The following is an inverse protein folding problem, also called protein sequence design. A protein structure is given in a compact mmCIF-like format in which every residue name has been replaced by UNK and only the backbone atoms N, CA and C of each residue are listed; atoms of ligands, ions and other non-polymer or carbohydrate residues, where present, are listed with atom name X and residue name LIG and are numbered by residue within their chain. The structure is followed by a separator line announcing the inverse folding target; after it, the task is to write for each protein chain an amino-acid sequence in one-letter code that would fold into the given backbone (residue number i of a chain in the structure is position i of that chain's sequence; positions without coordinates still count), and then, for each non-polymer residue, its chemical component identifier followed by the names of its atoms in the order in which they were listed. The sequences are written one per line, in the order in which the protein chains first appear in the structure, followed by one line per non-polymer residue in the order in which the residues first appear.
data_IF_484863279562
#
_entry.id   IF_484863279562
#
_cell.length_a   1.000
_cell.length_b   1.000
_cell.length_c   1.000
_cell.angle_alpha   90.00
_cell.angle_beta   90.00
_cell.angle_gamma   90.00
#
_symmetry.space_group_name_H-M   'P 1'
#
loop_
_entity.id
_entity.type
_entity.pdbx_description
1 polymer ?
#
# COMPACT_ATOMS: atom_id res chain seq x y z
N UNK A 1 18.91 -6.62 -43.22
CA UNK A 1 17.43 -7.63 -43.16
C UNK A 1 17.45 -8.77 -43.96
N UNK A 2 17.27 -10.13 -43.16
CA UNK A 2 17.50 -11.16 -43.96
C UNK A 2 16.67 -11.54 -44.99
N UNK A 3 17.11 -12.63 -45.88
CA UNK A 3 16.37 -12.57 -47.22
C UNK A 3 14.68 -13.69 -46.49
N UNK A 4 14.75 -13.58 -45.72
CA UNK A 4 13.63 -14.37 -45.03
C UNK A 4 12.87 -13.53 -44.87
N UNK A 5 12.65 -12.18 -44.73
CA UNK A 5 11.36 -11.28 -44.69
C UNK A 5 11.15 -10.34 -45.39
N UNK A 6 9.85 -10.27 -45.04
CA UNK A 6 8.86 -9.21 -46.92
C UNK A 6 8.46 -8.28 -46.00
N UNK A 7 8.39 -7.63 -46.54
CA UNK A 7 7.99 -6.16 -46.35
C UNK A 7 6.27 -5.57 -46.67
N UNK A 8 5.06 -6.03 -45.63
CA UNK A 8 3.86 -5.53 -45.99
C UNK A 8 3.04 -4.52 -45.58
N UNK A 9 3.84 -3.64 -46.00
CA UNK A 9 3.20 -2.18 -45.50
C UNK A 9 3.82 -1.18 -44.75
N UNK A 10 3.59 0.22 -44.67
CA UNK A 10 3.40 0.91 -43.57
C UNK A 10 2.10 1.02 -43.00
N UNK A 11 2.40 1.82 -41.86
CA UNK A 11 1.19 2.39 -41.07
C UNK A 11 1.84 3.19 -40.00
N UNK A 12 1.57 4.53 -40.11
CA UNK A 12 2.41 5.47 -39.24
C UNK A 12 4.01 5.08 -39.21
N UNK A 13 4.71 5.50 -38.14
CA UNK A 13 6.25 5.26 -37.88
C UNK A 13 6.26 3.56 -38.12
N UNK A 14 5.89 2.68 -38.38
CA UNK A 14 5.73 1.37 -38.35
C UNK A 14 5.82 0.52 -40.05
N UNK A 15 6.88 0.10 -39.87
CA UNK A 15 7.08 -1.05 -41.00
C UNK A 15 6.82 -2.38 -40.71
N UNK A 16 5.87 -2.75 -41.76
CA UNK A 16 4.83 -4.04 -41.21
C UNK A 16 5.80 -5.15 -41.91
N UNK A 17 5.92 -6.66 -41.69
CA UNK A 17 7.21 -7.55 -42.30
C UNK A 17 6.47 -8.91 -42.09
N UNK A 18 6.67 -9.26 -42.48
CA UNK A 18 6.45 -11.26 -42.55
C UNK A 18 7.84 -12.00 -42.52
N UNK A 19 7.87 -12.93 -41.32
CA UNK A 19 8.50 -13.59 -41.37
C UNK A 19 8.59 -15.08 -42.05
N UNK A 20 9.57 -15.43 -43.48
CA UNK A 20 8.79 -16.47 -44.10
C UNK A 20 8.85 -17.47 -43.55
N UNK A 21 9.53 -17.85 -42.59
CA UNK A 21 10.47 -19.18 -41.75
C UNK A 21 9.67 -19.46 -40.21
N UNK A 22 9.35 -18.50 -39.60
CA UNK A 22 8.50 -18.47 -38.52
C UNK A 22 6.82 -18.66 -38.96
N UNK A 23 6.82 -17.46 -39.94
CA UNK A 23 5.29 -17.64 -40.80
C UNK A 23 4.33 -16.40 -39.52
N UNK A 24 5.25 -15.50 -39.35
CA UNK A 24 4.32 -14.38 -38.01
C UNK A 24 4.74 -12.89 -38.79
N UNK A 25 3.90 -12.03 -38.22
CA UNK A 25 3.92 -10.75 -38.55
C UNK A 25 4.75 -9.73 -37.96
N UNK A 26 5.57 -8.80 -37.85
CA UNK A 26 5.67 -8.20 -36.91
C UNK A 26 6.27 -6.69 -37.17
N UNK A 27 6.58 -5.97 -36.55
CA UNK A 27 6.65 -4.11 -37.06
C UNK A 27 7.51 -3.46 -36.64
N UNK A 28 8.51 -2.75 -37.60
CA UNK A 28 9.59 -1.76 -37.17
C UNK A 28 9.36 -0.99 -37.29
N UNK A 29 9.90 0.06 -35.83
CA UNK A 29 9.11 1.49 -35.84
C UNK A 29 10.86 2.25 -36.45
N UNK A 30 10.14 3.25 -37.11
CA UNK A 30 11.31 4.09 -37.51
C UNK A 30 11.47 5.29 -37.00
N UNK A 31 11.74 5.68 -36.08
CA UNK A 31 12.47 6.42 -35.25
C UNK A 31 11.34 7.70 -34.60
N UNK A 32 10.22 6.35 -34.37
CA UNK A 32 9.24 6.89 -33.00
C UNK A 32 9.08 6.14 -31.66
N UNK A 33 10.07 6.86 -31.09
CA UNK A 33 9.99 6.57 -29.55
C UNK A 33 8.60 6.84 -28.67
N UNK A 34 7.80 6.76 -28.15
CA UNK A 34 6.42 6.95 -27.58
C UNK A 34 6.70 7.29 -26.40
N UNK A 35 8.06 7.21 -26.06
CA UNK A 35 7.96 7.69 -24.52
C UNK A 35 7.91 6.99 -23.59
N UNK A 36 7.40 7.08 -22.22
CA UNK A 36 7.43 6.01 -21.13
C UNK A 36 5.85 6.06 -21.46
N UNK A 37 5.09 4.64 -21.35
CA UNK A 37 3.87 4.84 -21.02
C UNK A 37 3.18 4.27 -19.90
N UNK A 38 3.87 3.22 -19.24
CA UNK A 38 3.43 3.03 -17.82
C UNK A 38 2.92 3.55 -16.59
N UNK A 39 4.36 4.43 -16.46
CA UNK A 39 2.83 6.17 -15.59
C UNK A 39 1.65 6.13 -15.93
N UNK A 40 0.91 6.53 -16.93
CA UNK A 40 -0.17 6.93 -18.00
C UNK A 40 -1.15 5.68 -17.15
N UNK A 41 -0.79 3.96 -17.81
CA UNK A 41 -1.05 3.28 -17.42
C UNK A 41 -1.27 3.07 -16.03
N UNK A 42 -0.32 3.08 -15.34
CA UNK A 42 -0.58 3.18 -13.89
C UNK A 42 -1.30 4.40 -12.70
N UNK A 43 -1.72 5.61 -13.79
CA UNK A 43 -2.61 6.68 -13.44
C UNK A 43 -4.33 6.15 -14.35
N UNK A 44 -3.91 5.12 -14.79
CA UNK A 44 -5.60 5.01 -15.27
C UNK A 44 -5.73 5.28 -16.62
N UNK A 45 -4.68 5.20 -17.98
CA UNK A 45 -5.06 5.10 -19.16
C UNK A 45 -4.43 3.99 -19.75
N UNK A 46 -6.58 3.50 -19.94
CA UNK A 46 -6.35 2.02 -20.32
C UNK A 46 -5.11 1.69 -22.11
N UNK A 47 -4.81 0.59 -22.01
CA UNK A 47 -3.67 0.39 -23.65
C UNK A 47 -4.50 0.12 -24.61
N UNK A 48 -5.93 0.03 -25.05
CA UNK A 48 -6.29 0.93 -26.43
C UNK A 48 -6.19 2.56 -26.38
N UNK A 49 -6.53 3.41 -25.71
CA UNK A 49 -6.36 4.81 -25.44
C UNK A 49 -4.60 4.81 -25.87
N UNK A 50 -3.72 4.47 -25.07
CA UNK A 50 -2.23 4.67 -24.90
C UNK A 50 -2.01 4.52 -26.50
N UNK A 51 -2.05 3.23 -27.05
CA UNK A 51 -2.06 3.03 -28.45
C UNK A 51 -2.61 3.66 -29.27
N UNK A 52 -3.36 4.62 -29.15
CA UNK A 52 -4.09 5.29 -30.34
C UNK A 52 -3.33 6.89 -29.64
N UNK A 53 -3.03 7.30 -28.78
CA UNK A 53 -2.29 8.31 -28.71
C UNK A 53 -0.89 8.64 -28.87
N UNK A 54 -0.25 7.10 -29.28
CA UNK A 54 0.82 6.79 -29.08
C UNK A 54 1.07 6.26 -30.85
N UNK A 55 0.21 6.32 -31.89
CA UNK A 55 0.52 5.43 -32.92
C UNK A 55 0.49 3.85 -33.00
N UNK A 56 0.02 3.54 -31.79
CA UNK A 56 0.17 1.93 -31.60
C UNK A 56 -0.40 1.04 -32.16
N UNK A 57 -1.16 -0.13 -31.59
CA UNK A 57 -2.10 -0.76 -31.78
C UNK A 57 -1.94 -1.18 -30.34
N UNK A 58 -3.16 -1.50 -29.42
CA UNK A 58 -3.47 -2.04 -28.29
C UNK A 58 -2.14 -3.14 -27.69
N UNK A 59 -2.26 -4.22 -28.63
CA UNK A 59 -1.44 -5.19 -28.14
C UNK A 59 0.33 -4.37 -27.89
N UNK A 60 0.58 -4.14 -29.04
CA UNK A 60 1.40 -3.16 -29.05
C UNK A 60 1.96 -2.40 -27.45
N UNK A 61 1.01 -1.68 -27.26
CA UNK A 61 0.67 -0.57 -25.95
C UNK A 61 1.31 -1.43 -24.91
N UNK A 62 0.32 -2.37 -24.72
CA UNK A 62 0.51 -3.67 -23.68
C UNK A 62 1.50 -4.26 -23.73
N UNK A 63 2.33 -4.58 -24.48
CA UNK A 63 3.95 -4.90 -24.59
C UNK A 63 4.69 -4.03 -24.14
N UNK A 64 4.69 -3.26 -24.96
CA UNK A 64 5.64 -1.94 -24.36
C UNK A 64 5.59 -1.78 -22.77
N UNK A 65 4.31 -1.70 -22.46
CA UNK A 65 4.50 -1.47 -21.03
C UNK A 65 4.50 -2.68 -20.01
N UNK A 66 4.16 -3.52 -20.70
CA UNK A 66 4.65 -4.94 -19.59
C UNK A 66 6.16 -4.56 -20.08
N UNK A 67 7.09 -4.56 -20.78
CA UNK A 67 8.61 -4.86 -21.07
C UNK A 67 8.78 -3.57 -19.80
N UNK A 68 7.93 -2.14 -19.69
CA UNK A 68 8.68 -1.11 -18.75
C UNK A 68 8.43 -1.55 -17.65
N UNK A 69 7.49 -2.00 -17.25
CA UNK A 69 6.97 -2.73 -15.56
C UNK A 69 7.41 -3.46 -15.04
N UNK A 70 8.33 -4.31 -16.11
CA UNK A 70 9.85 -6.10 -15.97
C UNK A 70 10.82 -4.96 -15.43
N UNK A 71 11.03 -3.88 -16.52
CA UNK A 71 12.44 -3.04 -15.98
C UNK A 71 12.55 -2.06 -15.12
N UNK A 72 11.45 -1.74 -14.14
CA UNK A 72 11.21 -1.21 -13.01
C UNK A 72 12.22 -1.86 -12.23
N UNK A 73 12.62 -1.33 -11.28
CA UNK A 73 13.67 -2.00 -9.61
C UNK A 73 12.12 -2.14 -8.55
N UNK A 74 12.83 -3.66 -7.62
CA UNK A 74 11.64 -3.67 -6.76
C UNK A 74 11.72 -2.28 -5.97
N UNK A 75 10.36 -2.04 -5.24
CA UNK A 75 10.14 -1.07 -4.52
C UNK A 75 10.85 -1.24 -3.28
N UNK A 76 11.37 -2.58 -2.53
CA UNK A 76 12.05 -2.09 -1.71
C UNK A 76 14.09 -2.16 -1.51
N UNK A 77 14.11 -2.52 -3.60
CA UNK A 77 15.49 -2.28 -3.73
C UNK A 77 15.47 -0.68 -4.38
N UNK A 78 14.33 0.05 -4.62
CA UNK A 78 14.56 1.58 -4.78
C UNK A 78 14.85 2.06 -2.82
N UNK A 79 13.83 1.44 -2.19
CA UNK A 79 14.05 1.97 -0.87
C UNK A 79 15.47 2.09 -0.52
N UNK A 80 15.93 0.48 -0.57
CA UNK A 80 17.77 0.78 -0.33
C UNK A 80 18.43 1.23 -0.94
N UNK A 81 18.14 1.53 -2.38
CA UNK A 81 19.16 2.37 -3.36
C UNK A 81 19.34 3.86 -2.76
N UNK A 82 17.90 4.39 -2.74
CA UNK A 82 17.86 5.75 -2.46
C UNK A 82 17.71 6.76 -1.04
N UNK A 83 16.64 5.75 -0.31
CA UNK A 83 16.27 5.98 0.95
C UNK A 83 17.44 6.40 2.09
N UNK A 84 17.10 7.10 3.04
CA UNK A 84 17.93 6.79 4.64
C UNK A 84 17.10 6.70 5.47
N UNK A 85 17.34 5.74 6.07
CA UNK A 85 16.40 4.90 7.00
C UNK A 85 16.22 6.17 8.36
N UNK A 86 17.14 6.70 8.49
CA UNK A 86 16.56 7.71 9.60
C UNK A 86 15.75 8.99 9.18
N UNK A 87 15.39 9.34 8.04
CA UNK A 87 14.70 9.80 7.44
C UNK A 87 12.78 9.54 8.00
N UNK A 88 12.83 8.50 8.06
CA UNK A 88 11.38 7.81 8.51
C UNK A 88 11.21 8.45 9.72
N UNK A 89 10.07 8.49 9.84
CA UNK A 89 9.16 8.69 11.52
C UNK A 89 9.53 7.24 12.49
N UNK A 90 9.48 6.10 11.39
CA UNK A 90 9.48 4.72 12.02
C UNK A 90 7.56 4.49 13.10
N UNK A 91 6.99 4.77 12.58
CA UNK A 91 5.56 4.61 12.78
C UNK A 91 5.12 4.28 11.30
N UNK A 92 4.77 2.68 11.67
CA UNK A 92 4.36 2.16 10.28
C UNK A 92 3.05 1.63 10.35
N UNK A 93 2.09 2.17 9.22
CA UNK A 93 0.96 1.99 9.29
C UNK A 93 0.64 1.05 8.10
N UNK A 94 0.00 -0.40 8.16
CA UNK A 94 -0.10 -1.45 7.52
C UNK A 94 -1.03 -2.26 7.70
N UNK A 95 -1.32 -2.73 6.30
CA UNK A 95 -2.60 -3.16 6.07
C UNK A 95 -2.38 -3.76 4.80
N UNK A 96 -3.10 -4.87 4.21
CA UNK A 96 -2.84 -5.95 3.28
C UNK A 96 -4.49 -5.54 2.55
N UNK A 97 -3.96 -5.58 1.42
CA UNK A 97 -5.29 -5.21 0.06
C UNK A 97 -5.73 -6.67 -0.40
N UNK A 98 -6.43 -7.19 -0.20
CA UNK A 98 -6.44 -8.26 -1.24
C UNK A 98 -6.79 -7.95 -3.14
N UNK A 99 -6.14 -8.89 -3.89
CA UNK A 99 -6.22 -8.67 -5.57
C UNK A 99 -6.81 -10.14 -6.13
N UNK A 100 -7.56 -9.68 -7.28
CA UNK A 100 -8.10 -11.08 -7.71
C UNK A 100 -6.81 -11.43 -8.58
N UNK A 101 -6.57 -12.99 -8.51
CA UNK A 101 -5.27 -12.95 -9.70
C UNK A 101 -5.74 -14.72 -10.47
N UNK A 102 -6.03 -15.01 -11.55
CA UNK A 102 -6.18 -15.75 -12.37
C UNK A 102 -5.05 -17.15 -11.60
N UNK A 103 -6.03 -18.71 -11.22
CA UNK A 103 -4.79 -19.49 -10.81
C UNK A 103 -5.25 -19.46 -9.56
N UNK A 104 -5.63 -18.62 -8.40
CA UNK A 104 -6.04 -18.52 -7.24
C UNK A 104 -7.52 -18.63 -7.21
N UNK A 105 -8.09 -19.65 -6.39
CA UNK A 105 -9.45 -19.84 -6.12
C UNK A 105 -9.93 -18.38 -5.24
N UNK A 106 -9.09 -17.79 -4.50
CA UNK A 106 -9.54 -16.73 -3.43
C UNK A 106 -8.29 -15.47 -4.00
N UNK A 107 -9.09 -14.02 -3.95
CA UNK A 107 -7.69 -13.28 -3.41
C UNK A 107 -6.86 -12.97 -2.74
N UNK A 108 -5.86 -13.04 -3.30
CA UNK A 108 -4.49 -13.31 -2.99
C UNK A 108 -3.82 -11.68 -2.05
N UNK A 109 -3.81 -11.52 -0.58
CA UNK A 109 -3.11 -9.95 -0.04
C UNK A 109 -1.67 -9.51 -0.47
N UNK A 110 -1.96 -8.28 -1.10
CA UNK A 110 -0.95 -7.44 -1.53
C UNK A 110 -0.40 -6.56 0.17
N UNK A 111 0.63 -6.84 0.57
CA UNK A 111 0.63 -6.04 2.13
C UNK A 111 1.88 -5.35 1.78
N UNK A 112 1.48 -4.35 2.31
CA UNK A 112 2.34 -2.94 1.92
C UNK A 112 2.75 -2.32 3.42
N UNK A 113 3.31 -1.43 3.69
CA UNK A 113 3.48 -0.43 5.00
C UNK A 113 3.85 1.32 4.50
N UNK A 114 3.45 2.65 4.62
CA UNK A 114 3.25 3.22 4.88
C UNK A 114 3.73 4.14 6.50
N UNK A 115 4.63 4.89 5.93
CA UNK A 115 5.51 5.72 6.84
C UNK A 115 4.99 7.01 7.21
N UNK A 116 3.88 7.10 8.40
CA UNK A 116 3.05 7.65 8.65
C UNK A 116 3.39 9.46 8.40
N UNK A 117 4.49 10.12 9.09
CA UNK A 117 4.58 11.02 8.79
C UNK A 117 5.06 11.69 7.51
N UNK A 118 5.80 10.89 6.87
CA UNK A 118 6.57 10.72 6.04
C UNK A 118 5.60 10.15 4.22
N UNK A 119 4.49 9.49 4.58
CA UNK A 119 3.65 8.94 3.79
C UNK A 119 4.24 8.73 2.82
N UNK A 120 5.44 7.82 2.83
CA UNK A 120 6.86 7.39 1.83
C UNK A 120 6.61 5.35 2.48
N UNK A 121 6.11 5.17 1.31
CA UNK A 121 6.74 3.48 1.16
C UNK A 121 7.57 2.70 1.17
N UNK A 122 8.33 2.14 2.51
CA UNK A 122 9.38 1.88 2.21
C UNK A 122 9.23 0.12 2.01
N UNK A 123 8.31 -0.62 2.15
CA UNK A 123 8.32 -1.99 1.68
C UNK A 123 6.52 -2.51 1.28
N UNK A 124 7.15 -3.03 0.19
CA UNK A 124 4.93 -4.06 -0.04
C UNK A 124 5.80 -4.78 -1.33
N UNK A 125 4.95 -5.82 -0.78
CA UNK A 125 4.67 -6.93 -2.01
C UNK A 125 3.73 -8.01 -2.19
N UNK A 126 3.39 -8.94 -3.11
CA UNK A 126 2.25 -9.55 -3.19
C UNK A 126 2.51 -10.87 -2.25
N UNK A 127 1.26 -11.41 -1.91
CA UNK A 127 2.22 -13.07 -1.06
C UNK A 127 0.95 -14.31 -1.11
N UNK A 128 0.92 -14.74 -1.25
CA UNK A 128 -0.27 -16.03 -1.23
C UNK A 128 -1.41 -16.17 -0.25
N UNK A 129 -0.47 -15.56 0.95
CA UNK A 129 -1.19 -15.39 2.20
C UNK A 129 -1.03 -14.83 2.91
N UNK A 130 -2.54 -14.30 3.73
CA UNK A 130 -2.11 -13.07 5.21
C UNK A 130 -1.51 -14.34 6.48
N UNK A 131 -0.59 -14.38 6.33
CA UNK A 131 -0.37 -15.44 7.96
C UNK A 131 1.04 -14.76 8.69
N UNK A 132 1.48 -15.28 9.84
CA UNK A 132 2.43 -15.44 10.06
C UNK A 132 4.25 -15.12 9.69
N UNK A 133 3.95 -16.94 8.43
CA UNK A 133 4.88 -16.33 7.48
C UNK A 133 5.15 -15.09 6.74
N UNK A 134 3.90 -14.61 5.98
CA UNK A 134 4.03 -13.81 5.02
C UNK A 134 4.54 -12.02 5.65
N UNK A 135 4.21 -12.39 7.01
CA UNK A 135 4.54 -10.99 8.02
C UNK A 135 5.96 -11.00 8.36
N UNK A 136 6.35 -12.00 8.51
CA UNK A 136 7.62 -12.28 9.14
C UNK A 136 8.67 -12.09 7.89
N UNK A 137 8.14 -12.25 6.57
CA UNK A 137 9.31 -11.99 5.48
C UNK A 137 9.39 -10.72 5.36
N UNK A 138 7.79 -10.05 5.46
CA UNK A 138 7.90 -8.50 4.88
C UNK A 138 8.21 -7.59 6.42
N UNK A 139 8.58 -8.08 7.52
CA UNK A 139 9.11 -7.31 8.40
C UNK A 139 10.79 -7.90 8.22
N UNK A 140 10.99 -9.38 7.83
CA UNK A 140 12.54 -8.93 7.34
C UNK A 140 13.07 -8.43 6.57
N UNK A 141 12.34 -7.59 5.60
CA UNK A 141 12.66 -6.55 4.39
C UNK A 141 13.02 -5.54 4.75
N UNK A 142 11.65 -5.13 6.06
CA UNK A 142 11.93 -4.12 6.09
C UNK A 142 13.34 -3.93 6.94
N UNK A 143 13.52 -4.96 7.69
CA UNK A 143 14.95 -5.23 8.44
C UNK A 143 16.24 -4.98 7.86
N UNK A 144 16.19 -5.25 7.07
CA UNK A 144 17.18 -5.59 6.02
C UNK A 144 17.57 -3.80 5.00
N UNK A 145 16.27 -3.29 5.25
CA UNK A 145 16.57 -1.64 4.55
C UNK A 145 17.01 -1.01 5.81
N UNK A 146 17.12 -1.55 6.61
CA UNK A 146 17.92 -0.51 8.48
C UNK A 146 16.18 -0.12 8.67
N UNK A 147 14.90 -0.04 8.25
CA UNK A 147 13.46 0.48 8.55
C UNK A 147 13.62 -0.40 10.13
N UNK A 148 13.40 0.00 11.20
CA UNK A 148 12.91 -0.26 12.52
C UNK A 148 11.90 0.57 13.07
N UNK A 149 10.70 -0.28 12.70
CA UNK A 149 9.69 0.40 13.75
C UNK A 149 9.63 0.38 15.13
N UNK A 150 9.18 1.70 15.65
CA UNK A 150 8.63 1.88 16.76
C UNK A 150 7.65 1.62 16.91
N UNK A 151 6.59 1.72 16.38
CA UNK A 151 4.89 1.51 16.63
C UNK A 151 5.13 0.58 14.90
N UNK A 152 4.07 -0.79 14.88
CA UNK A 152 3.08 -1.13 13.98
C UNK A 152 1.76 -0.68 14.31
N UNK A 153 1.04 -0.10 13.49
CA UNK A 153 -0.74 0.22 13.73
C UNK A 153 -0.90 -0.48 12.44
N UNK A 154 -1.79 -1.23 12.46
CA UNK A 154 -2.24 -2.30 12.04
C UNK A 154 -3.76 -2.97 12.24
N UNK A 155 -4.43 -3.77 11.75
CA UNK A 155 -5.74 -4.27 12.08
C UNK A 155 -5.26 -5.56 12.69
N UNK A 156 -6.16 -6.42 13.66
CA UNK A 156 -6.19 -7.36 14.12
C UNK A 156 -5.75 -8.94 13.06
N UNK A 157 -4.83 -8.58 12.90
CA UNK A 157 -4.68 -10.18 11.94
C UNK A 157 -3.83 -10.93 12.00
N UNK A 158 -4.04 -12.30 12.12
CA UNK A 158 -3.68 -13.37 12.67
C UNK A 158 -2.27 -13.95 12.50
N UNK A 159 -1.32 -14.28 13.66
CA UNK A 159 0.16 -14.31 12.89
C UNK A 159 0.91 -12.75 12.92
N UNK A 160 0.00 -11.72 12.88
CA UNK A 160 0.98 -10.40 12.54
C UNK A 160 1.69 -10.20 14.21
N UNK A 161 1.18 -9.96 15.23
CA UNK A 161 1.81 -10.05 16.12
C UNK A 161 3.10 -11.13 16.84
N UNK A 162 2.95 -12.07 16.52
CA UNK A 162 3.38 -13.10 16.53
C UNK A 162 5.12 -12.82 15.56
N UNK A 163 4.83 -12.44 14.61
CA UNK A 163 5.90 -12.37 13.62
C UNK A 163 6.84 -10.96 13.76
N UNK A 164 5.76 -9.92 13.93
CA UNK A 164 6.61 -8.43 15.13
C UNK A 164 7.45 -9.05 16.02
N UNK A 165 6.57 -9.45 16.95
CA UNK A 165 7.48 -9.86 18.39
C UNK A 165 8.65 -10.79 17.85
N UNK A 166 8.93 -11.42 16.90
CA UNK A 166 9.77 -12.37 16.27
C UNK A 166 11.26 -11.68 15.55
N UNK A 167 10.76 -10.68 14.54
CA UNK A 167 11.46 -9.89 13.71
C UNK A 167 12.07 -8.39 14.63
N UNK A 168 10.96 -7.48 15.53
CA UNK A 168 11.13 -6.37 15.94
C UNK A 168 10.60 -6.79 17.42
N UNK A 169 11.28 -6.92 18.55
CA UNK A 169 10.86 -7.39 19.87
C UNK A 169 10.73 -6.07 20.72
N UNK A 170 11.14 -5.45 20.25
CA UNK A 170 11.29 -3.51 20.67
C UNK A 170 9.58 -2.89 20.16
N UNK A 171 9.07 -3.31 19.07
CA UNK A 171 8.25 -2.43 18.85
C UNK A 171 7.12 -2.97 18.85
N UNK A 172 6.10 -1.95 19.25
CA UNK A 172 5.05 -2.08 19.82
C UNK A 172 3.94 -2.37 18.93
N UNK A 173 2.93 -2.41 18.81
CA UNK A 173 1.60 -3.20 18.23
C UNK A 173 0.75 -2.04 18.69
N UNK A 174 0.40 -1.32 17.76
CA UNK A 174 -1.26 -0.41 17.74
C UNK A 174 -2.49 -1.17 17.04
N UNK A 175 -3.24 -1.66 17.34
CA UNK A 175 -4.39 -1.81 17.03
C UNK A 175 -5.14 -0.77 16.60
N UNK A 176 -5.86 -1.04 15.30
CA UNK A 176 -6.40 0.13 14.65
C UNK A 176 -7.98 -0.01 15.51
N UNK A 177 -8.00 0.99 16.09
CA UNK A 177 -9.47 1.34 17.01
C UNK A 177 -10.62 1.36 16.07
N UNK A 178 -10.71 2.03 15.53
CA UNK A 178 -11.65 1.81 14.10
C UNK A 178 -12.59 0.42 14.09
N UNK A 179 -11.33 -0.40 13.34
CA UNK A 179 -11.75 -1.68 13.13
C UNK A 179 -12.25 -2.68 14.25
N UNK A 180 -11.47 -2.30 15.38
CA UNK A 180 -11.84 -3.16 16.39
C UNK A 180 -13.22 -2.85 17.64
N UNK A 181 -13.51 -1.51 17.23
CA UNK A 181 -15.08 -0.94 17.21
C UNK A 181 -16.00 -1.13 16.22
N UNK A 182 -15.50 -1.61 14.96
CA UNK A 182 -16.73 -2.13 14.01
C UNK A 182 -16.62 -4.03 14.11
N UNK A 183 -15.72 -4.36 14.52
CA UNK A 183 -15.66 -6.10 15.26
C UNK A 183 -17.39 -5.91 15.87
N UNK A 184 -16.11 -5.06 17.02
CA UNK A 184 -17.37 -5.22 18.35
C UNK A 184 -19.02 -5.13 18.02
N UNK A 185 -19.30 -3.70 17.16
CA UNK A 185 -20.64 -3.44 16.64
C UNK A 185 -20.90 -4.47 15.90
N UNK A 186 -20.52 -5.42 14.92
CA UNK A 186 -20.81 -6.63 14.18
C UNK A 186 -21.13 -7.49 15.31
N UNK A 187 -20.35 -7.90 15.76
CA UNK A 187 -20.76 -9.08 17.60
C UNK A 187 -21.14 -9.03 18.35
N UNK A 188 -21.89 -7.28 18.78
CA UNK A 188 -23.28 -7.02 19.51
C UNK A 188 -24.55 -7.19 18.66
N UNK A 189 -24.51 -7.28 17.17
CA UNK A 189 -25.69 -6.83 16.29
C UNK A 189 -26.15 -5.38 16.49
N UNK A 190 -25.58 -4.07 16.72
CA UNK A 190 -25.64 -2.97 17.42
C UNK A 190 -26.81 -2.18 16.73
N UNK A 191 -26.99 -2.52 15.46
CA UNK A 191 -27.92 -2.14 14.24
C UNK A 191 -29.34 -3.01 14.53
N UNK A 192 -29.33 -4.27 14.98
CA UNK A 192 -30.91 -4.61 15.19
C UNK A 192 -31.01 -4.66 16.56
N UNK A 193 -30.05 -5.01 17.41
CA UNK A 193 -30.44 -5.48 19.13
C UNK A 193 -30.00 -4.35 20.05
N UNK A 194 -30.80 -3.54 19.92
CA UNK A 194 -31.39 -1.90 20.75
C UNK A 194 -30.36 -2.31 22.40
N UNK A 195 -30.99 -3.42 22.92
CA UNK A 195 -30.16 -3.83 24.39
C UNK A 195 -28.53 -3.58 24.35
N UNK A 196 -27.71 -3.71 23.07
CA UNK A 196 -26.11 -3.72 23.11
C UNK A 196 -25.90 -2.03 22.81
N UNK A 197 -26.70 -1.45 22.01
CA UNK A 197 -26.30 0.19 21.47
C UNK A 197 -26.19 0.83 23.15
N UNK A 198 -26.85 0.66 23.98
CA UNK A 198 -26.63 1.83 25.53
C UNK A 198 -25.28 1.41 25.66
N UNK A 199 -24.66 -0.05 25.94
CA UNK A 199 -23.61 -0.45 25.95
C UNK A 199 -22.42 -0.07 25.22
N UNK A 200 -22.42 -0.58 23.58
CA UNK A 200 -21.92 0.20 23.16
C UNK A 200 -21.39 1.35 22.74
N UNK A 201 -22.39 2.32 22.95
CA UNK A 201 -22.12 3.82 22.83
C UNK A 201 -21.21 4.37 24.08
N UNK A 202 -21.89 3.94 24.96
CA UNK A 202 -21.10 3.82 26.46
C UNK A 202 -19.41 3.73 26.31
N UNK A 203 -19.07 2.96 25.89
CA UNK A 203 -18.10 2.21 25.79
C UNK A 203 -17.19 2.88 24.71
N UNK A 204 -17.61 3.28 23.55
CA UNK A 204 -17.27 4.02 22.98
C UNK A 204 -16.65 5.40 23.14
N UNK A 205 -17.85 5.99 24.04
CA UNK A 205 -17.81 6.99 24.35
C UNK A 205 -16.76 7.14 25.59
N UNK A 206 -16.55 6.32 26.60
CA UNK A 206 -15.88 6.19 27.94
C UNK A 206 -14.59 5.71 27.65
N UNK A 207 -14.18 4.42 26.74
CA UNK A 207 -12.87 3.54 26.49
C UNK A 207 -11.79 4.36 25.87
N UNK A 208 -13.02 4.56 24.28
CA UNK A 208 -11.99 4.79 23.02
C UNK A 208 -12.13 6.34 22.60
N UNK A 209 -13.35 7.18 23.12
CA UNK A 209 -13.04 8.79 22.51
C UNK A 209 -12.59 10.12 23.68
N UNK A 210 -12.35 10.42 23.10
CA UNK A 210 -11.35 11.89 24.09
C UNK A 210 -10.56 11.38 25.65
N UNK A 211 -9.72 9.93 25.41
CA UNK A 211 -8.76 9.45 25.85
C UNK A 211 -7.43 9.80 25.86
N UNK A 212 -7.03 10.51 26.90
CA UNK A 212 -5.54 10.89 27.10
C UNK A 212 -4.47 10.40 27.71
N UNK A 213 -5.00 9.74 28.18
CA UNK A 213 -4.48 8.74 29.27
C UNK A 213 -4.97 7.74 29.94
N UNK A 214 -3.67 6.38 29.83
CA UNK A 214 -3.89 5.13 30.28
C UNK A 214 -5.28 5.00 31.50
N UNK A 215 -4.76 5.76 32.35
CA UNK A 215 -6.13 5.60 33.71
C UNK A 215 -7.24 6.09 33.35
N UNK A 216 -7.42 6.60 32.24
CA UNK A 216 -8.86 6.98 31.70
C UNK A 216 -9.37 6.21 31.30
N UNK A 217 -8.61 5.15 30.63
CA UNK A 217 -9.25 3.32 29.96
C UNK A 217 -9.83 3.01 31.12
N UNK A 218 -9.35 2.76 32.14
CA UNK A 218 -9.34 1.98 33.19
C UNK A 218 -10.64 2.42 33.85
N UNK A 219 -10.42 3.76 33.82
CA UNK A 219 -12.01 4.23 34.65
C UNK A 219 -13.13 4.33 34.02
N UNK A 220 -12.92 4.24 32.87
CA UNK A 220 -13.91 4.20 31.31
C UNK A 220 -14.40 2.70 31.55
N UNK A 221 -13.59 1.48 31.13
CA UNK A 221 -13.86 0.20 31.82
C UNK A 221 -14.76 -0.04 33.11
N UNK A 222 -14.43 0.58 34.04
CA UNK A 222 -15.12 0.64 35.79
C UNK A 222 -16.33 1.37 35.26
N UNK A 223 -16.97 1.99 34.64
CA UNK A 223 -17.99 3.16 34.66
C UNK A 223 -19.12 1.84 33.69
N UNK A 224 -18.33 2.09 32.36
CA UNK A 224 -19.07 0.74 31.70
C UNK A 224 -19.62 -0.66 32.34
N UNK A 225 -18.89 -1.09 32.83
CA UNK A 225 -19.15 -2.38 33.75
C UNK A 225 -20.10 -1.97 34.64
N UNK A 226 -19.94 -1.12 35.88
CA UNK A 226 -21.14 -0.81 36.62
C UNK A 226 -21.95 -0.76 36.18
N UNK A 227 -22.07 0.21 35.07
CA UNK A 227 -23.46 0.78 34.04
C UNK A 227 -24.38 -0.05 33.61
N UNK A 228 -23.83 -0.77 32.84
CA UNK A 228 -23.99 -1.69 31.63
C UNK A 228 -24.28 -3.27 31.67
N UNK A 229 -23.40 -4.12 32.54
CA UNK A 229 -23.21 -5.37 32.28
C UNK A 229 -24.11 -6.17 32.76
N UNK A 230 -24.70 -5.94 34.15
CA UNK A 230 -25.85 -6.41 34.73
C UNK A 230 -26.00 -7.83 34.75
N UNK A 231 -24.21 -8.30 35.08
CA UNK A 231 -24.54 -10.18 35.21
C UNK A 231 -24.12 -10.77 33.77
N UNK A 232 -24.64 -10.31 32.53
CA UNK A 232 -24.20 -10.47 31.41
C UNK A 232 -22.59 -10.52 30.99
N UNK A 233 -22.66 -12.35 30.85
CA UNK A 233 -21.23 -12.97 30.29
C UNK A 233 -20.90 -12.32 29.09
N UNK A 234 -21.52 -12.29 28.36
CA UNK A 234 -20.91 -11.48 26.90
C UNK A 234 -20.38 -10.25 27.03
N UNK A 235 -20.69 -9.19 27.55
CA UNK A 235 -20.06 -7.96 27.94
C UNK A 235 -18.99 -8.05 29.16
N UNK A 236 -19.66 -8.89 29.83
CA UNK A 236 -17.71 -9.15 30.82
C UNK A 236 -16.77 -9.21 30.09
N UNK A 237 -17.22 -10.38 28.97
CA UNK A 237 -16.37 -11.03 28.64
C UNK A 237 -15.31 -10.10 27.39
N UNK A 238 -16.32 -9.14 26.91
CA UNK A 238 -15.98 -7.84 26.05
C UNK A 238 -14.85 -6.92 26.96
N UNK A 239 -14.89 -6.53 28.09
CA UNK A 239 -14.43 -5.76 28.87
C UNK A 239 -13.16 -6.23 29.47
N UNK A 240 -13.46 -7.59 29.51
CA UNK A 240 -12.00 -8.00 29.68
C UNK A 240 -10.96 -8.25 29.12
N UNK A 241 -11.22 -8.79 27.96
CA UNK A 241 -10.47 -8.76 26.49
C UNK A 241 -10.00 -7.28 26.32
N UNK A 242 -10.75 -6.34 26.49
CA UNK A 242 -10.30 -4.88 26.09
C UNK A 242 -8.73 -4.36 27.39
N UNK A 243 -9.18 -5.11 28.56
CA UNK A 243 -8.27 -4.56 29.76
C UNK A 243 -6.93 -5.98 29.57
N UNK A 244 -7.50 -7.14 29.05
CA UNK A 244 -5.76 -7.78 28.56
C UNK A 244 -5.56 -7.63 27.58
N UNK A 245 -6.29 -6.75 26.59
CA UNK A 245 -5.15 -6.12 25.06
C UNK A 245 -5.39 -4.45 25.11
N UNK A 246 -5.51 -4.02 26.23
CA UNK A 246 -4.98 -2.24 26.30
C UNK A 246 -3.75 -1.69 26.46
N UNK A 247 -2.53 -2.98 26.20
CA UNK A 247 -1.50 -2.15 25.88
C UNK A 247 -1.36 -2.19 23.73
N UNK A 248 -2.03 -3.04 23.80
CA UNK A 248 -1.86 -3.25 21.60
C UNK A 248 -3.08 -2.16 21.02
N UNK A 249 -4.20 -1.89 22.45
CA UNK A 249 -5.43 -0.92 21.66
C UNK A 249 -4.89 0.53 22.07
N UNK A 250 -4.17 0.45 23.10
CA UNK A 250 -4.23 2.57 23.44
C UNK A 250 -2.47 2.89 23.53
N UNK A 251 -1.52 1.67 22.81
CA UNK A 251 0.08 2.29 22.15
C UNK A 251 -0.20 3.56 21.98
N UNK A 252 -0.81 4.34 21.72
CA UNK A 252 -0.81 5.64 20.77
C UNK A 252 -0.68 6.64 21.55
N UNK A 253 -1.38 6.09 23.02
CA UNK A 253 -1.33 7.03 23.80
C UNK A 253 0.27 7.52 24.84
N UNK A 254 0.84 6.42 24.45
CA UNK A 254 2.35 6.59 25.07
C UNK A 254 3.25 7.28 24.01
N UNK A 255 2.52 7.22 22.93
CA UNK A 255 3.76 7.07 21.70
C UNK A 255 3.71 8.44 20.50
N UNK A 256 4.52 9.56 20.63
CA UNK A 256 4.50 10.76 19.99
C UNK A 256 3.83 10.70 18.63
N UNK A 257 2.56 11.25 18.31
CA UNK A 257 2.48 11.03 16.81
C UNK A 257 1.93 10.23 16.88
N UNK A 258 1.56 9.22 17.16
CA UNK A 258 1.08 7.89 16.60
C UNK A 258 -0.23 7.89 16.55
N UNK A 259 -0.89 7.29 15.46
CA UNK A 259 -2.43 7.35 15.38
C UNK A 259 -3.23 5.98 15.92
N UNK A 260 -4.18 6.19 16.35
CA UNK A 260 -5.17 5.05 16.85
C UNK A 260 -5.91 4.39 15.83
N UNK A 261 -5.63 4.46 15.01
CA UNK A 261 -6.39 4.16 13.43
C UNK A 261 -5.49 3.70 12.19
N UNK A 262 -6.06 3.29 11.25
CA UNK A 262 -5.26 3.26 9.39
C UNK A 262 -5.94 3.74 8.68
N UNK A 263 -7.12 5.13 9.16
CA UNK A 263 -7.32 5.26 8.07
C UNK A 263 -6.12 6.41 6.60
N UNK A 264 -4.88 6.54 7.21
CA UNK A 264 -4.23 7.00 6.16
C UNK A 264 -3.90 5.99 5.54
N UNK A 265 -3.91 4.42 5.50
CA UNK A 265 -3.40 3.33 4.29
C UNK A 265 -4.87 3.09 3.81
N UNK A 266 -6.02 3.60 4.73
CA UNK A 266 -7.56 2.89 3.97
C UNK A 266 -7.25 3.97 2.64
N UNK A 267 -7.34 5.43 3.09
CA UNK A 267 -7.41 6.25 1.89
C UNK A 267 -6.47 5.76 0.72
N UNK A 268 -5.08 5.27 0.50
CA UNK A 268 -4.05 4.81 -0.25
C UNK A 268 -4.95 2.90 -1.18
N UNK A 269 -5.38 2.76 0.06
CA UNK A 269 -6.26 1.46 -0.74
C UNK A 269 -7.69 1.68 -1.20
N UNK A 270 -8.01 2.85 -0.68
CA UNK A 270 -9.46 3.48 -1.96
C UNK A 270 -9.14 3.61 -2.99
N UNK A 271 -7.87 4.45 -3.45
CA UNK A 271 -7.58 4.68 -4.68
C UNK A 271 -6.78 3.46 -5.53
N UNK A 272 -6.44 2.58 -4.67
CA UNK A 272 -5.94 1.34 -4.99
C UNK A 272 -7.48 0.24 -5.83
N UNK A 273 -7.73 0.76 -4.91
CA UNK A 273 -9.45 -0.12 -5.75
C UNK A 273 -10.29 0.58 -6.66
N UNK A 274 -10.16 1.99 -7.17
CA UNK A 274 -10.62 2.40 -8.05
C UNK A 274 -9.64 2.10 -9.14
N UNK A 275 -8.46 1.51 -9.16
CA UNK A 275 -7.43 0.92 -10.40
C UNK A 275 -7.86 -0.23 -10.88
N UNK A 276 -7.83 -1.19 -9.65
CA UNK A 276 -8.27 -2.40 -9.79
C UNK A 276 -9.56 -2.94 -10.21
N UNK A 277 -10.40 -1.91 -9.92
CA UNK A 277 -11.84 -2.44 -10.75
C UNK A 277 -11.82 -1.79 -12.29
N UNK A 278 -10.99 -1.27 -12.73
CA UNK A 278 -10.95 -1.03 -14.11
C UNK A 278 -10.21 -2.14 -14.62
N UNK A 279 -9.04 -2.89 -13.68
CA UNK A 279 -8.15 -4.13 -14.18
C UNK A 279 -8.76 -5.16 -14.65
N UNK A 280 -10.30 -5.34 -13.41
CA UNK A 280 -10.78 -6.66 -13.23
C UNK A 280 -10.11 -8.12 -12.96
N UNK A 281 -8.80 -7.92 -12.66
CA UNK A 281 -8.20 -9.16 -12.31
C UNK A 281 -7.08 -9.44 -12.78
N UNK A 282 -6.07 -10.20 -12.45
CA UNK A 282 -4.84 -10.08 -13.10
C UNK A 282 -4.88 -11.69 -13.72
N UNK A 283 -4.06 -11.81 -14.45
CA UNK A 283 -3.72 -13.05 -15.26
C UNK A 283 -2.85 -13.96 -15.20
N UNK A 284 -2.14 -13.27 -14.38
CA UNK A 284 -0.82 -14.21 -13.01
C UNK A 284 -0.08 -13.58 -12.31
N UNK A 285 0.40 -14.25 -10.94
CA UNK A 285 1.14 -13.64 -10.23
C UNK A 285 2.10 -12.61 -10.28
N UNK A 286 2.75 -13.50 -11.40
CA UNK A 286 3.88 -12.12 -12.02
C UNK A 286 3.54 -10.95 -12.57
N UNK A 287 2.35 -11.16 -13.38
CA UNK A 287 1.91 -9.58 -13.69
C UNK A 287 0.95 -8.79 -12.65
N UNK A 288 0.44 -8.88 -11.57
CA UNK A 288 0.07 -8.91 -10.64
C UNK A 288 1.24 -8.06 -9.81
N UNK A 289 2.17 -8.93 -9.30
CA UNK A 289 3.40 -8.37 -8.47
C UNK A 289 3.98 -7.15 -9.61
N UNK A 290 4.34 -6.96 -10.53
CA UNK A 290 4.71 -6.27 -11.45
C UNK A 290 4.04 -4.83 -11.52
N UNK A 291 2.31 -4.58 -11.57
CA UNK A 291 1.85 -4.12 -11.43
C UNK A 291 1.49 -3.17 -10.35
N UNK A 292 1.72 -3.84 -9.56
CA UNK A 292 1.67 -3.40 -7.85
C UNK A 292 3.16 -2.95 -7.37
N UNK A 293 3.76 -3.68 -7.47
CA UNK A 293 5.40 -2.53 -7.57
C UNK A 293 5.30 -1.50 -8.41
N UNK A 294 4.81 -1.00 -9.90
CA UNK A 294 5.23 -0.40 -10.24
C UNK A 294 3.82 1.09 -9.68
N UNK A 295 2.68 0.41 -9.12
CA UNK A 295 1.90 1.27 -8.39
C UNK A 295 2.58 1.95 -7.25
N UNK A 296 3.10 0.46 -6.16
CA UNK A 296 3.66 1.43 -5.45
C UNK A 296 5.37 2.92 -5.39
N UNK A 297 5.63 2.29 -6.59
CA UNK A 297 7.00 3.12 -7.07
C UNK A 297 6.02 4.59 -7.80
N UNK A 298 4.91 4.69 -8.60
CA UNK A 298 4.24 5.29 -8.86
C UNK A 298 3.72 6.29 -7.77
N UNK A 299 3.24 5.72 -6.73
CA UNK A 299 2.43 6.59 -5.54
C UNK A 299 3.86 7.41 -4.33
N UNK A 300 4.96 6.74 -4.38
CA UNK A 300 5.96 7.70 -3.83
C UNK A 300 6.93 8.60 -4.77
N UNK A 301 6.42 8.68 -6.63
CA UNK A 301 7.12 9.79 -6.93
C UNK A 301 6.30 10.82 -7.59
N UNK A 302 4.17 10.63 -7.28
CA UNK A 302 4.00 11.38 -7.26
C UNK A 302 3.47 12.49 -6.63
N UNK A 303 3.55 13.64 -6.51
CA UNK A 303 2.80 14.60 -5.56
C UNK A 303 2.22 14.31 -5.20
N UNK A 304 1.85 14.77 -3.24
CA UNK A 304 0.55 14.64 -2.56
C UNK A 304 0.05 15.96 -3.37
N UNK A 305 -1.12 15.39 -3.09
CA UNK A 305 -2.45 16.44 -3.16
C UNK A 305 -3.74 15.98 -1.78
N UNK A 306 -4.39 16.91 -1.35
CA UNK A 306 -5.39 17.11 -0.36
C UNK A 306 -5.08 16.27 0.42
N UNK A 307 -3.93 16.36 1.25
CA UNK A 307 -3.61 15.93 2.38
C UNK A 307 -4.30 16.66 3.44
N UNK A 308 -4.56 15.56 4.70
CA UNK A 308 -5.25 16.12 6.01
C UNK A 308 -4.30 17.38 6.95
N UNK A 309 -5.12 18.27 7.21
CA UNK A 309 -4.67 19.29 7.68
C UNK A 309 -3.08 19.52 8.24
N UNK A 310 -3.14 18.22 9.43
CA UNK A 310 -1.98 17.74 9.96
C UNK A 310 -1.03 17.22 8.80
N UNK A 311 -1.05 16.60 7.66
CA UNK A 311 -0.41 16.84 6.43
C UNK A 311 -0.28 17.97 5.59
N UNK A 312 -0.91 18.85 5.21
CA UNK A 312 -0.88 19.78 4.75
C UNK A 312 0.67 20.04 4.01
N UNK A 313 1.48 20.43 4.89
CA UNK A 313 2.67 20.40 4.45
C UNK A 313 3.46 19.51 3.09
N UNK A 314 2.90 18.36 2.93
CA UNK A 314 3.06 17.04 2.38
C UNK A 314 2.92 17.44 0.57
N UNK A 315 1.55 18.44 0.80
CA UNK A 315 0.85 18.94 -0.47
C UNK A 315 1.79 19.18 -1.55
N UNK A 316 2.21 18.77 -2.96
CA UNK A 316 2.90 19.22 -3.82
C UNK A 316 4.72 18.44 -3.84
N UNK A 317 4.68 17.58 -2.76
CA UNK A 317 5.85 16.77 -2.29
C UNK A 317 5.30 15.34 -3.26
N UNK A 318 6.72 14.80 -3.60
CA UNK A 318 6.35 13.73 -3.49
C UNK A 318 7.14 12.52 -1.95
N UNK A 319 6.36 11.48 -1.47
CA UNK A 319 6.58 10.93 -0.10
C UNK A 319 7.98 10.52 -0.53
N UNK A 320 8.78 10.20 -1.95
CA UNK A 320 10.19 9.69 -2.08
C UNK A 320 11.28 10.95 -1.49
N UNK A 321 10.69 12.14 -1.65
CA UNK A 321 11.74 13.58 -1.63
C UNK A 321 12.05 13.42 -0.46
N UNK A 322 11.11 13.03 1.10
CA UNK A 322 10.95 13.46 2.39
C UNK A 322 12.23 12.12 2.85
N UNK A 323 11.98 10.70 1.93
CA UNK A 323 13.13 10.20 2.44
C UNK A 323 14.43 9.82 2.20
N UNK A 324 14.66 10.67 0.58
CA UNK A 324 16.01 10.18 -0.24
C UNK A 324 16.94 11.04 0.76
N UNK A 325 18.12 9.89 0.43
CA UNK A 325 19.54 10.25 1.23
C UNK A 325 19.85 11.51 0.09
N UNK A 326 20.62 12.87 1.01
CA UNK A 326 21.55 13.94 0.25
C UNK A 326 21.92 13.73 -0.78
N UNK A 327 22.88 12.27 -0.60
CA UNK A 327 24.19 12.30 -2.22
C UNK A 327 23.79 11.24 -2.73
N UNK A 328 22.09 10.67 -2.81
CA UNK A 328 21.93 9.80 -3.43
C UNK A 328 22.14 9.80 -4.88
N UNK A 329 22.84 8.60 -5.55
CA UNK A 329 23.18 7.93 -6.76
C UNK A 329 21.67 7.93 -7.50
N UNK A 330 21.39 8.57 -8.35
CA UNK A 330 20.35 7.93 -9.32
C UNK A 330 20.31 7.22 -9.89
N UNK A 331 19.91 5.91 -10.05
CA UNK A 331 20.03 4.69 -11.26
C UNK A 331 19.59 5.40 -12.54
N UNK A 332 20.56 5.37 -13.54
CA UNK A 332 20.39 5.59 -14.76
C UNK A 332 18.84 4.74 -15.44
N UNK A 333 19.17 3.69 -14.98
CA UNK A 333 17.66 3.12 -15.56
C UNK A 333 16.15 3.45 -14.88
N UNK A 334 16.30 4.60 -13.82
CA UNK A 334 14.69 5.48 -13.08
C UNK A 334 14.58 6.65 -14.35
N UNK A 335 15.80 7.06 -14.91
CA UNK A 335 15.42 8.42 -15.94
C UNK A 335 15.04 8.08 -17.30
N UNK A 336 15.68 6.67 -17.45
CA UNK A 336 15.32 6.18 -18.56
C UNK A 336 13.69 5.94 -18.61
N UNK A 337 12.95 5.38 -17.25
CA UNK A 337 12.10 4.62 -16.99
C UNK A 337 10.86 6.18 -16.80
N UNK A 338 11.42 7.48 -17.01
CA UNK A 338 10.48 8.91 -16.60
C UNK A 338 10.63 8.96 -15.20
N UNK A 339 11.95 8.16 -13.99
CA UNK A 339 11.64 8.64 -12.60
C UNK A 339 12.75 9.62 -13.10
N UNK A 340 12.72 11.21 -12.94
CA UNK A 340 14.12 11.80 -12.79
C UNK A 340 13.99 12.55 -11.61
N UNK A 341 15.42 13.04 -11.61
CA UNK A 341 15.76 13.70 -10.36
C UNK A 341 15.51 15.06 -10.06
N UNK A 342 15.40 15.82 -11.51
CA UNK A 342 14.84 16.97 -11.82
C UNK A 342 13.38 17.41 -11.64
N UNK A 343 12.28 16.49 -11.22
CA UNK A 343 11.28 16.55 -11.17
C UNK A 343 11.12 16.78 -9.53
N UNK A 344 11.83 16.80 -8.89
CA UNK A 344 11.68 16.16 -7.63
C UNK A 344 12.21 17.28 -7.02
N UNK A 345 13.26 18.36 -7.48
CA UNK A 345 14.10 19.50 -6.76
C UNK A 345 13.84 21.32 -7.40
N UNK A 346 13.19 20.80 -8.46
CA UNK A 346 13.11 22.68 -8.91
C UNK A 346 11.28 22.64 -8.62
N UNK A 347 10.97 22.41 -8.09
CA UNK A 347 9.56 23.13 -7.34
C UNK A 347 9.99 23.49 -6.11
N UNK A 348 11.01 23.60 -5.93
CA UNK A 348 11.28 24.43 -4.21
C UNK A 348 11.97 25.51 -4.41
N UNK A 349 11.64 26.33 -5.73
CA UNK A 349 12.09 27.90 -5.69
C UNK A 349 10.56 28.68 -5.67
#
# INVERSE_FOLDING_TARGET
MSQNTVKKGQQGHASKYFCKICKRFFSIYHGFDPGVLWIEHIDGVPFRKLGNENDLGGAQAYNRVTSELASLPNNTELTKALCDPNRFCRILILDGKYVAVKGFNQKIPFIYGIDYLTHDIPCGDLFVSEDEMAFSVFFGRLKALGYFPKVVVADDRAGLKQALNKVFPYAKLQLCQNHYLENLRRLLKVRTEERYQHFFNSLRLHVFKEVEHEQQVIFGLKHVMQKHVGGNPLLQNILSEIYQRKEDLFNYLNIWDCPNNTNLIELYNSHLNGRLKTIKGFQSFESARLWLNAYLIRRRTKPLTDCEPKFKRLNKHASLELTIKKQAKWPDGLKRLGINKVNFFEKSG
#
